data_IF_003744553970
#
_entry.id   IF_003744553970
#
_cell.length_a   1.000
_cell.length_b   1.000
_cell.length_c   1.000
_cell.angle_alpha   90.00
_cell.angle_beta   90.00
_cell.angle_gamma   90.00
#
_symmetry.space_group_name_H-M   'P 1'
#
loop_
_entity.id
_entity.type
_entity.pdbx_description
1 polymer ?
#
# COMPACT_ATOMS: atom_id res chain seq x y z
N UNK A 1 18.29 13.76 -5.49
CA UNK A 1 16.73 13.25 -5.38
C UNK A 1 16.03 11.64 -5.07
N UNK A 2 16.96 10.90 -4.69
CA UNK A 2 16.61 9.39 -4.17
C UNK A 2 16.56 9.50 -2.50
N UNK A 3 16.55 10.54 -1.83
CA UNK A 3 16.85 10.10 -0.59
C UNK A 3 15.87 10.16 0.05
N UNK A 4 14.74 9.84 -0.28
CA UNK A 4 13.31 9.24 0.63
C UNK A 4 12.86 7.65 0.05
N UNK A 5 14.06 7.13 -0.58
CA UNK A 5 13.35 5.73 -1.08
C UNK A 5 13.75 5.00 0.09
N UNK A 6 12.91 4.48 1.64
CA UNK A 6 12.92 3.26 2.13
C UNK A 6 12.65 2.30 1.66
N UNK A 7 13.38 0.81 2.20
CA UNK A 7 14.01 -0.21 1.50
C UNK A 7 12.72 -1.00 3.00
N UNK A 8 11.47 -1.74 2.31
CA UNK A 8 10.32 -2.41 3.18
C UNK A 8 11.41 -4.14 3.25
N UNK A 9 11.52 -4.33 4.31
CA UNK A 9 11.81 -6.23 4.48
C UNK A 9 11.40 -6.83 4.49
N UNK A 10 11.47 -7.47 3.47
CA UNK A 10 10.64 -9.05 3.55
C UNK A 10 10.66 -9.56 4.37
N UNK A 11 9.93 -10.56 5.83
CA UNK A 11 10.31 -10.79 6.42
C UNK A 11 9.29 -12.11 6.65
N UNK A 12 9.82 -13.09 6.97
CA UNK A 12 8.71 -14.56 7.23
C UNK A 12 7.61 -14.05 7.28
N UNK A 13 7.25 -13.08 8.33
CA UNK A 13 5.55 -12.70 8.73
C UNK A 13 5.29 -11.99 7.41
N UNK A 14 5.56 -11.22 6.41
CA UNK A 14 5.15 -10.65 5.56
C UNK A 14 4.53 -11.77 4.78
N UNK A 15 5.55 -13.30 4.32
CA UNK A 15 5.37 -13.93 3.98
C UNK A 15 4.40 -14.90 4.12
N UNK A 16 3.73 -14.80 5.77
CA UNK A 16 3.14 -15.56 6.13
C UNK A 16 1.44 -14.53 5.70
N UNK A 17 1.57 -13.42 6.01
CA UNK A 17 0.38 -12.62 5.46
C UNK A 17 0.02 -12.57 4.27
N UNK A 18 1.25 -12.59 3.66
CA UNK A 18 1.00 -12.50 2.10
C UNK A 18 -0.06 -13.58 1.17
N UNK A 19 0.38 -15.14 2.33
CA UNK A 19 -0.45 -16.21 2.05
C UNK A 19 -1.71 -16.10 2.40
N UNK A 20 -1.67 -15.60 3.94
CA UNK A 20 -3.24 -14.99 3.83
C UNK A 20 -4.29 -13.86 3.21
N UNK A 21 -3.23 -12.88 2.41
CA UNK A 21 -3.89 -12.30 1.64
C UNK A 21 -4.15 -12.43 0.24
N UNK A 22 -3.50 -13.38 -0.48
CA UNK A 22 -3.17 -14.54 -1.25
C UNK A 22 -5.07 -14.79 -1.66
N UNK A 23 -5.31 -16.01 -0.53
CA UNK A 23 -6.57 -16.30 -0.07
C UNK A 23 -7.98 -15.39 0.21
N UNK A 24 -7.74 -14.63 0.70
CA UNK A 24 -8.66 -13.53 1.44
C UNK A 24 -8.90 -12.50 0.21
N UNK A 25 -8.35 -12.07 -0.20
CA UNK A 25 -8.29 -10.84 -1.39
C UNK A 25 -8.11 -11.39 -2.84
N UNK A 26 -8.04 -12.81 -2.77
CA UNK A 26 -7.85 -13.43 -4.42
C UNK A 26 -6.89 -12.41 -5.59
N UNK A 27 -5.68 -12.27 -4.11
CA UNK A 27 -4.58 -11.60 -4.83
C UNK A 27 -3.52 -12.67 -5.54
N UNK A 28 -3.07 -12.11 -6.55
CA UNK A 28 -2.13 -13.16 -7.44
C UNK A 28 -0.71 -13.38 -6.27
N UNK A 29 -0.11 -14.25 -6.24
CA UNK A 29 1.12 -14.63 -5.04
C UNK A 29 2.15 -13.56 -5.33
N UNK A 30 2.35 -12.46 -6.06
CA UNK A 30 2.90 -11.45 -6.50
C UNK A 30 2.37 -10.07 -5.87
N UNK A 31 1.40 -9.73 -5.88
CA UNK A 31 0.17 -8.94 -5.77
C UNK A 31 0.06 -8.84 -3.80
N UNK A 32 -0.12 -10.14 -3.43
CA UNK A 32 -0.04 -10.82 -2.01
C UNK A 32 0.57 -10.19 -1.32
N UNK A 33 2.40 -10.35 -1.73
CA UNK A 33 3.54 -9.87 -1.00
C UNK A 33 3.61 -8.37 -0.74
N UNK A 34 3.30 -7.86 -2.42
CA UNK A 34 3.35 -6.41 -1.92
C UNK A 34 2.42 -6.05 -1.14
N UNK A 35 0.98 -6.15 -1.09
CA UNK A 35 0.20 -5.83 -0.14
C UNK A 35 0.75 -5.75 1.03
N UNK A 36 0.64 -7.32 1.69
CA UNK A 36 1.39 -7.64 2.88
C UNK A 36 2.78 -6.61 3.49
N UNK A 37 3.54 -6.51 2.05
CA UNK A 37 5.18 -5.56 2.77
C UNK A 37 4.38 -3.97 2.93
N UNK A 38 3.33 -4.03 2.39
CA UNK A 38 3.17 -2.32 2.53
C UNK A 38 2.24 -2.12 3.29
N UNK A 39 1.25 -3.15 3.96
CA UNK A 39 0.85 -3.13 5.53
C UNK A 39 1.46 -3.60 6.68
N UNK A 40 2.65 -4.11 6.19
CA UNK A 40 3.24 -3.63 7.71
C UNK A 40 4.19 -2.93 7.91
N UNK A 41 5.17 -2.06 6.79
CA UNK A 41 5.28 -1.03 6.50
C UNK A 41 4.40 0.26 7.37
N UNK A 42 3.06 0.02 7.06
CA UNK A 42 2.17 1.30 7.88
C UNK A 42 1.59 0.41 8.91
N UNK A 43 2.00 -0.55 9.42
CA UNK A 43 1.83 -0.92 11.38
C UNK A 43 3.02 0.11 12.30
N UNK A 44 4.00 -0.46 11.33
CA UNK A 44 4.93 0.67 12.01
C UNK A 44 5.35 2.31 11.63
N UNK A 45 4.68 2.56 10.93
CA UNK A 45 5.02 4.03 10.53
C UNK A 45 4.18 4.48 11.38
N UNK A 46 4.51 6.14 11.52
CA UNK A 46 3.34 7.08 12.12
C UNK A 46 2.42 7.38 11.51
N UNK A 47 1.51 7.36 12.91
CA UNK A 47 0.23 8.06 12.66
C UNK A 47 0.10 9.41 11.63
N UNK A 48 -0.44 9.20 10.47
CA UNK A 48 -0.52 10.49 9.23
C UNK A 48 -1.12 9.99 8.11
N UNK A 49 -1.41 11.03 7.68
CA UNK A 49 -2.12 10.45 5.73
C UNK A 49 -0.74 10.01 5.15
N UNK A 50 -1.08 8.61 4.45
CA UNK A 50 -0.38 8.13 3.47
C UNK A 50 -1.20 7.74 2.41
N UNK A 51 -0.56 7.40 1.21
CA UNK A 51 -0.65 6.67 -0.24
C UNK A 51 -0.06 5.33 -0.52
N UNK A 52 -1.13 4.38 -0.64
CA UNK A 52 -0.21 3.46 -1.94
C UNK A 52 -0.48 3.93 -3.39
N UNK A 53 0.62 3.43 -3.88
CA UNK A 53 -0.06 4.01 -5.55
C UNK A 53 0.41 3.11 -6.54
N UNK A 54 -0.22 2.65 -7.07
CA UNK A 54 -0.11 1.24 -8.16
C UNK A 54 -0.80 1.19 -9.08
N UNK A 55 -0.26 0.67 -10.36
CA UNK A 55 -0.62 0.98 -12.09
C UNK A 55 -1.69 -0.07 -11.76
N UNK A 56 -1.93 -0.84 -10.93
CA UNK A 56 -2.26 -2.78 -10.81
C UNK A 56 -3.56 -2.28 -10.80
N UNK A 57 -4.39 -1.63 -11.14
CA UNK A 57 -5.78 -0.97 -10.78
C UNK A 57 -6.44 -2.76 -10.57
N UNK A 58 -6.76 -3.52 -11.72
CA UNK A 58 -7.47 -4.52 -11.62
C UNK A 58 -7.87 -5.43 -10.25
N UNK A 59 -6.33 -5.63 -9.94
CA UNK A 59 -6.09 -6.64 -8.64
C UNK A 59 -6.39 -6.24 -7.50
N UNK A 60 -5.75 -4.66 -7.42
CA UNK A 60 -6.07 -3.26 -6.09
C UNK A 60 -7.07 -2.79 -5.74
N UNK A 61 -8.07 -2.33 -6.98
CA UNK A 61 -8.92 -1.90 -6.99
C UNK A 61 -10.47 -2.03 -5.87
N UNK A 62 -9.83 -3.11 -5.42
CA UNK A 62 -11.03 -4.19 -4.55
C UNK A 62 -11.94 -3.32 -3.22
N UNK A 63 -13.19 -3.16 -2.82
CA UNK A 63 -13.04 -2.72 -1.50
C UNK A 63 -12.31 -3.01 -0.21
N UNK A 64 -12.56 -4.31 -0.30
CA UNK A 64 -11.53 -4.90 1.03
C UNK A 64 -10.25 -4.63 1.10
N UNK A 65 -9.39 -4.15 0.05
CA UNK A 65 -8.16 -3.65 -0.22
C UNK A 65 -8.30 -2.24 0.46
N UNK A 66 -8.72 -1.26 0.11
CA UNK A 66 -9.04 0.09 0.00
C UNK A 66 -9.28 -0.10 2.06
N UNK A 67 -10.39 -0.45 2.59
CA UNK A 67 -10.73 -0.92 3.73
C UNK A 67 -9.85 -1.25 4.86
N UNK A 68 -8.99 -2.03 4.33
CA UNK A 68 -7.66 -2.69 5.40
C UNK A 68 -6.64 -1.20 5.24
N UNK A 69 -6.47 -0.58 4.08
CA UNK A 69 -5.30 0.62 3.91
C UNK A 69 -5.75 1.65 4.40
N UNK A 70 -7.42 1.82 4.22
CA UNK A 70 -7.76 2.93 4.86
C UNK A 70 -7.74 2.56 6.93
N UNK A 71 -7.53 1.53 7.26
CA UNK A 71 -7.46 1.56 8.64
C UNK A 71 -6.27 2.16 8.94
N UNK A 72 -5.17 2.36 8.49
CA UNK A 72 -3.79 2.74 8.66
C UNK A 72 -4.08 4.56 8.22
N UNK A 73 -5.15 5.09 8.07
CA UNK A 73 -5.13 6.06 7.47
C UNK A 73 -4.48 6.00 6.07
N UNK A 74 -4.23 5.06 5.02
CA UNK A 74 -3.36 5.08 4.02
C UNK A 74 -4.64 4.93 2.45
N UNK A 75 -4.68 5.88 1.64
CA UNK A 75 -5.72 6.11 0.43
C UNK A 75 -4.95 5.34 -0.58
N UNK A 76 -5.72 4.15 -1.40
CA UNK A 76 -5.61 3.61 -2.25
C UNK A 76 -5.73 4.52 -3.98
N UNK A 77 -4.37 4.68 -4.43
CA UNK A 77 -4.59 5.45 -5.81
C UNK A 77 -3.78 4.82 -6.97
N UNK A 78 -4.78 4.89 -7.70
CA UNK A 78 -4.12 4.04 -8.94
C UNK A 78 -3.70 4.50 -10.02
N UNK A 79 -3.87 5.54 -10.35
CA UNK A 79 -3.46 6.60 -11.15
C UNK A 79 -1.86 7.44 -10.59
N UNK A 80 -1.12 7.64 -11.55
CA UNK A 80 -0.09 8.39 -11.03
C UNK A 80 0.16 9.87 -10.92
N UNK A 81 -0.98 10.28 -11.97
CA UNK A 81 -1.39 11.67 -11.71
C UNK A 81 -2.25 12.40 -10.73
N UNK A 82 -3.44 11.28 -10.10
CA UNK A 82 -4.06 11.49 -9.29
C UNK A 82 -3.02 11.48 -8.00
N UNK A 83 -1.95 10.76 -7.69
CA UNK A 83 -0.97 10.70 -6.47
C UNK A 83 -0.06 11.71 -6.14
N UNK A 84 0.30 12.66 -7.65
CA UNK A 84 1.19 13.61 -7.96
C UNK A 84 -0.25 15.23 -7.42
N UNK A 85 -1.63 14.77 -7.72
CA UNK A 85 -2.19 15.74 -6.89
C UNK A 85 -2.28 15.46 -5.47
N UNK A 86 -2.42 14.31 -5.03
CA UNK A 86 -3.01 14.38 -3.74
C UNK A 86 -1.59 14.79 -2.88
N UNK A 87 -0.10 14.35 -3.27
CA UNK A 87 1.39 14.37 -2.98
C UNK A 87 1.17 16.21 -2.84
N UNK A 88 0.95 16.79 -3.96
CA UNK A 88 1.12 18.09 -3.69
C UNK A 88 -0.08 19.22 -3.27
N UNK A 89 -1.23 18.63 -3.09
CA UNK A 89 -1.79 19.32 -2.17
C UNK A 89 -1.72 19.42 -0.22
N UNK A 90 -0.48 18.50 -0.32
CA UNK A 90 -0.38 18.48 1.13
C UNK A 90 0.78 19.11 1.89
N UNK A 91 2.08 19.48 0.43
CA UNK A 91 2.98 19.95 0.31
C UNK A 91 2.97 21.40 0.64
N UNK A 92 1.52 22.21 0.17
CA UNK A 92 1.21 23.90 0.28
C UNK A 92 1.14 24.08 1.58
N UNK A 93 2.02 23.91 2.61
CA UNK A 93 1.68 25.04 4.22
C UNK A 93 3.33 25.07 4.31
#
# INVERSE_FOLDING_TARGET
>A
MLDQADLIVLTAEVFRAAKAAEVELSLTPQDAIVFASVVADLELAPAGEKCFVTANAHDFNKPAIRERLGRHGCKLVTRFTDAVGFVRSRQGH
#
